data_IF_651895826069
#
_entry.id   IF_651895826069
#
_cell.length_a   1.000
_cell.length_b   1.000
_cell.length_c   1.000
_cell.angle_alpha   90.00
_cell.angle_beta   90.00
_cell.angle_gamma   90.00
#
_symmetry.space_group_name_H-M   'P 1'
#
loop_
_entity.id
_entity.type
_entity.pdbx_description
1 polymer ?
#
# COMPACT_ATOMS: atom_id res chain seq x y z
N UNK A 1 -38.72 -13.85 -19.30
CA UNK A 1 -38.73 -12.56 -19.18
C UNK A 1 -37.05 -12.56 -19.67
N UNK A 2 -36.57 -11.75 -20.87
CA UNK A 2 -35.50 -11.59 -20.79
C UNK A 2 -34.70 -10.96 -19.82
N UNK A 3 -33.20 -11.08 -19.42
CA UNK A 3 -32.42 -10.71 -18.57
C UNK A 3 -32.43 -8.75 -18.92
N UNK A 4 -31.99 -7.78 -17.56
CA UNK A 4 -31.96 -6.72 -17.99
C UNK A 4 -30.80 -6.49 -17.31
N UNK A 5 -29.48 -6.91 -18.26
CA UNK A 5 -28.07 -6.80 -17.32
C UNK A 5 -28.14 -5.28 -16.99
N UNK A 6 -27.36 -5.52 -15.98
CA UNK A 6 -26.57 -4.44 -14.85
C UNK A 6 -25.45 -4.13 -15.24
N UNK A 7 -24.55 -2.93 -16.11
CA UNK A 7 -23.17 -3.22 -16.48
C UNK A 7 -22.29 -2.16 -15.48
N UNK A 8 -21.15 -2.37 -14.74
CA UNK A 8 -20.29 -1.50 -14.54
C UNK A 8 -19.26 -1.48 -15.16
N UNK A 9 -18.97 -0.34 -16.36
CA UNK A 9 -17.79 0.26 -16.71
C UNK A 9 -16.61 0.68 -15.78
N UNK A 10 -15.39 0.64 -15.49
CA UNK A 10 -14.49 1.05 -15.16
C UNK A 10 -13.52 1.06 -16.45
N UNK A 11 -13.86 3.13 -16.64
CA UNK A 11 -12.74 3.50 -17.36
C UNK A 11 -11.10 4.20 -16.96
N UNK A 12 -10.26 3.10 -16.95
CA UNK A 12 -9.34 3.17 -16.33
C UNK A 12 -8.17 4.25 -16.53
N UNK A 13 -8.15 4.82 -15.34
CA UNK A 13 -7.41 6.63 -15.91
C UNK A 13 -7.62 7.38 -16.06
N UNK A 14 -9.31 7.11 -16.32
CA UNK A 14 -10.00 8.22 -16.70
C UNK A 14 -10.21 9.47 -15.85
N UNK A 15 -9.98 10.52 -15.67
CA UNK A 15 -10.26 10.96 -14.28
C UNK A 15 -10.62 12.40 -14.71
N UNK A 16 -10.75 13.72 -13.72
CA UNK A 16 -11.29 15.01 -14.25
C UNK A 16 -10.65 16.03 -13.92
N UNK A 17 -10.07 16.84 -15.06
CA UNK A 17 -9.59 17.97 -14.61
C UNK A 17 -9.98 18.82 -15.11
N UNK A 18 -9.90 20.63 -15.06
CA UNK A 18 -10.63 21.66 -15.69
C UNK A 18 -9.22 22.19 -16.75
N UNK A 19 -8.29 21.78 -16.43
CA UNK A 19 -6.87 22.08 -17.25
C UNK A 19 -7.17 21.40 -18.60
N UNK A 20 -6.78 22.00 -19.78
CA UNK A 20 -6.48 21.44 -21.41
C UNK A 20 -5.20 21.14 -21.50
N UNK A 21 -4.40 21.64 -21.44
CA UNK A 21 -3.05 21.55 -21.63
C UNK A 21 -2.62 20.12 -20.64
N UNK A 22 -1.45 18.85 -21.47
CA UNK A 22 -1.23 17.93 -20.86
C UNK A 22 -2.53 16.61 -20.71
N UNK A 23 -3.57 17.19 -20.56
CA UNK A 23 -5.09 16.65 -20.27
C UNK A 23 -5.05 15.96 -22.15
N UNK A 24 -5.22 14.26 -22.11
CA UNK A 24 -5.54 14.00 -23.17
C UNK A 24 -6.93 13.55 -23.21
N UNK A 25 -8.11 13.98 -22.10
CA UNK A 25 -9.22 13.46 -21.94
C UNK A 25 -9.42 14.93 -22.87
N UNK A 26 -9.81 16.01 -21.86
CA UNK A 26 -9.77 17.54 -22.48
C UNK A 26 -9.37 18.14 -23.76
N UNK A 27 -8.26 16.98 -24.75
CA UNK A 27 -7.99 17.12 -26.06
C UNK A 27 -8.45 16.21 -26.64
N UNK A 28 -8.82 15.15 -26.44
CA UNK A 28 -9.77 13.97 -27.27
C UNK A 28 -11.11 14.52 -27.70
N UNK A 29 -11.76 13.80 -28.72
CA UNK A 29 -12.50 14.39 -29.34
C UNK A 29 -13.84 13.34 -28.76
N UNK A 30 -14.38 13.55 -27.94
CA UNK A 30 -15.45 12.35 -26.77
C UNK A 30 -17.03 12.63 -26.71
N UNK A 31 -17.70 12.68 -27.73
CA UNK A 31 -18.81 12.96 -28.12
C UNK A 31 -20.04 12.88 -27.44
N UNK A 32 -19.56 11.23 -27.06
CA UNK A 32 -20.50 9.94 -26.48
C UNK A 32 -20.36 10.36 -24.97
N UNK A 33 -19.02 10.61 -24.35
CA UNK A 33 -19.14 10.99 -23.25
C UNK A 33 -19.67 12.31 -22.81
N UNK A 34 -19.28 13.08 -23.46
CA UNK A 34 -19.57 14.83 -23.27
C UNK A 34 -21.16 14.78 -23.32
N UNK A 35 -21.68 13.69 -23.81
CA UNK A 35 -23.53 13.89 -24.05
C UNK A 35 -23.81 12.92 -22.70
N UNK A 36 -23.18 11.75 -22.64
CA UNK A 36 -23.65 11.41 -21.29
C UNK A 36 -23.74 12.39 -20.10
N UNK A 37 -22.65 12.58 -19.87
CA UNK A 37 -22.30 13.79 -18.79
C UNK A 37 -23.20 14.82 -18.72
N UNK A 38 -23.75 15.33 -19.63
CA UNK A 38 -24.79 16.37 -19.75
C UNK A 38 -26.07 15.58 -19.53
N UNK A 39 -26.51 14.20 -20.55
CA UNK A 39 -28.05 14.08 -20.14
C UNK A 39 -28.02 13.15 -18.92
N UNK A 40 -27.18 12.59 -18.20
CA UNK A 40 -27.24 11.36 -16.99
C UNK A 40 -26.77 11.78 -15.91
N UNK A 41 -27.71 11.74 -14.62
CA UNK A 41 -26.66 11.65 -13.33
C UNK A 41 -25.46 11.68 -13.46
N UNK A 42 -24.73 12.82 -12.90
CA UNK A 42 -23.32 12.62 -13.09
C UNK A 42 -22.76 13.56 -11.47
N UNK A 43 -21.55 12.60 -10.88
CA UNK A 43 -21.50 13.25 -9.44
C UNK A 43 -19.57 12.50 -9.46
N UNK A 44 -18.96 13.60 -8.76
CA UNK A 44 -17.90 13.67 -8.69
C UNK A 44 -17.45 13.20 -7.14
N UNK A 45 -16.55 12.08 -7.64
CA UNK A 45 -16.03 11.52 -6.51
C UNK A 45 -14.20 11.45 -6.28
N UNK A 46 -13.71 11.64 -5.12
CA UNK A 46 -12.72 11.52 -5.11
C UNK A 46 -11.74 9.92 -5.13
N UNK A 47 -10.74 10.08 -5.76
CA UNK A 47 -10.18 8.35 -6.02
C UNK A 47 -7.89 8.32 -5.14
N UNK A 48 -8.20 9.58 -4.20
CA UNK A 48 -6.75 9.75 -3.54
C UNK A 48 -6.97 9.98 -1.97
N UNK A 49 -5.66 9.62 -1.46
CA UNK A 49 -5.46 9.83 -0.54
C UNK A 49 -7.00 8.92 0.92
N UNK A 50 -7.15 9.93 1.83
CA UNK A 50 -7.77 8.99 2.90
C UNK A 50 -9.12 8.61 2.09
N UNK A 51 -9.31 9.11 1.43
CA UNK A 51 -10.95 9.39 0.47
C UNK A 51 -11.08 7.62 0.23
N UNK A 52 -9.78 7.15 -0.05
CA UNK A 52 -9.92 5.74 -0.68
C UNK A 52 -8.48 4.33 -0.13
N UNK A 53 -8.49 5.06 1.29
CA UNK A 53 -8.06 4.36 2.20
C UNK A 53 -6.15 4.51 1.92
N UNK A 54 -5.60 5.33 1.71
CA UNK A 54 -4.17 5.85 1.03
C UNK A 54 -4.21 6.78 2.08
N UNK A 55 -2.30 7.47 2.23
CA UNK A 55 -2.05 8.86 2.82
C UNK A 55 -2.46 9.68 2.27
N UNK A 56 -2.72 11.21 2.81
CA UNK A 56 -3.10 12.01 2.65
C UNK A 56 -2.31 12.37 1.66
N UNK A 57 -2.21 12.98 0.56
CA UNK A 57 -1.69 13.35 -0.63
C UNK A 57 -1.09 12.63 -1.68
N UNK A 58 -1.42 11.13 -1.27
CA UNK A 58 -0.63 9.85 -2.18
C UNK A 58 -2.35 9.64 -3.37
N UNK A 59 -1.92 9.36 -4.44
CA UNK A 59 -2.60 9.31 -5.50
C UNK A 59 -3.18 7.48 -5.38
N UNK A 60 -4.23 7.62 -5.79
CA UNK A 60 -4.82 6.38 -6.52
C UNK A 60 -4.24 5.69 -7.47
N UNK A 61 -4.55 4.55 -7.53
CA UNK A 61 -4.30 3.67 -8.41
C UNK A 61 -5.34 2.81 -8.43
N UNK A 62 -4.80 1.58 -9.83
CA UNK A 62 -6.14 0.56 -10.32
C UNK A 62 -6.24 -0.61 -9.00
N UNK A 63 -5.18 -1.18 -8.45
CA UNK A 63 -5.51 -2.29 -7.41
C UNK A 63 -6.23 -1.61 -6.43
N UNK A 64 -5.94 -0.37 -5.99
CA UNK A 64 -6.66 0.75 -4.42
C UNK A 64 -8.07 0.80 -4.86
N UNK A 65 -8.53 1.20 -6.36
CA UNK A 65 -9.48 1.73 -6.76
C UNK A 65 -10.82 0.62 -6.90
N UNK A 66 -10.05 -0.18 -7.63
CA UNK A 66 -11.00 -1.81 -8.15
C UNK A 66 -11.25 -2.46 -6.85
N UNK A 67 -10.58 -2.57 -5.78
CA UNK A 67 -10.70 -3.11 -4.49
C UNK A 67 -11.86 -1.92 -3.47
N UNK A 68 -11.83 -0.96 -3.87
CA UNK A 68 -12.73 -0.21 -3.03
C UNK A 68 -14.02 -0.31 -3.61
N UNK A 69 -14.03 -0.28 -5.50
CA UNK A 69 -15.51 -0.51 -6.22
C UNK A 69 -16.04 -1.82 -5.36
N UNK A 70 -15.15 -2.85 -5.48
CA UNK A 70 -15.54 -4.41 -5.47
C UNK A 70 -16.24 -4.37 -3.98
N UNK A 71 -15.38 -3.67 -2.85
CA UNK A 71 -15.73 -4.08 -1.28
C UNK A 71 -17.06 -3.32 -1.57
N UNK A 72 -17.24 -1.96 -2.05
CA UNK A 72 -18.55 -1.15 -1.69
C UNK A 72 -17.99 -0.39 -0.16
N UNK A 73 -17.19 -0.08 -0.23
CA UNK A 73 -16.53 0.27 1.00
C UNK A 73 -14.79 1.18 0.88
N UNK A 74 -14.37 1.77 1.90
CA UNK A 74 -12.82 2.30 1.67
C UNK A 74 -11.82 1.07 2.38
N UNK A 75 -11.06 0.60 1.92
CA UNK A 75 -10.23 -0.52 2.28
C UNK A 75 -8.97 0.02 2.40
N UNK A 76 -8.38 0.52 3.74
CA UNK A 76 -7.65 1.38 4.59
C UNK A 76 -6.15 -0.01 3.89
N UNK A 77 -5.37 1.24 3.53
CA UNK A 77 -3.55 0.05 3.53
C UNK A 77 -3.22 0.27 4.22
N UNK A 78 -2.34 -0.68 4.85
CA UNK A 78 -1.58 -0.62 6.35
C UNK A 78 -1.33 0.22 6.84
N UNK A 79 -0.04 1.78 5.86
CA UNK A 79 0.08 2.58 6.87
C UNK A 79 -1.02 3.55 7.57
N UNK A 80 -2.08 3.73 6.28
CA UNK A 80 -3.35 4.44 6.94
C UNK A 80 -4.03 3.88 7.95
N UNK A 81 -4.50 2.31 8.07
CA UNK A 81 -5.16 1.66 9.22
C UNK A 81 -4.40 1.63 10.15
N UNK A 82 -3.35 1.79 10.32
CA UNK A 82 -2.49 2.08 11.49
C UNK A 82 -2.35 3.55 11.92
N UNK A 83 -2.12 4.08 11.04
CA UNK A 83 -2.67 5.34 11.40
C UNK A 83 -3.37 5.89 12.02
N UNK A 84 -5.01 5.41 11.29
CA UNK A 84 -6.28 6.00 11.60
C UNK A 84 -6.58 5.26 13.21
N UNK A 85 -6.19 3.70 13.36
CA UNK A 85 -6.48 2.94 14.85
C UNK A 85 -5.55 3.89 15.31
N UNK A 86 -4.54 4.55 15.28
CA UNK A 86 -4.05 5.51 16.35
C UNK A 86 -4.76 6.75 17.17
N UNK A 87 -5.59 7.13 15.69
CA UNK A 87 -6.33 8.45 15.69
C UNK A 87 -7.62 7.97 16.78
N UNK A 88 -8.38 7.01 16.05
CA UNK A 88 -9.44 6.60 16.84
C UNK A 88 -9.36 5.79 18.04
N UNK A 89 -8.28 5.57 18.50
CA UNK A 89 -7.52 5.07 19.59
C UNK A 89 -7.81 3.14 19.80
N UNK A 90 -8.38 2.79 18.63
CA UNK A 90 -8.05 1.30 18.81
C UNK A 90 -7.11 0.65 18.53
N UNK A 91 -5.83 1.27 18.41
CA UNK A 91 -4.74 0.99 18.60
C UNK A 91 -4.32 0.52 19.63
N UNK A 92 -4.32 1.29 21.22
CA UNK A 92 -4.62 1.41 22.37
C UNK A 92 -5.29 0.21 23.12
N UNK A 93 -6.34 -0.78 22.04
CA UNK A 93 -7.24 -1.67 22.36
C UNK A 93 -5.87 -3.03 21.66
N UNK A 94 -5.30 -3.20 21.08
CA UNK A 94 -5.20 -4.34 20.42
C UNK A 94 -4.14 -4.92 21.32
N UNK A 95 -4.85 -6.83 21.23
CA UNK A 95 -4.57 -7.94 22.48
C UNK A 95 -2.84 -7.70 22.17
N UNK A 96 -2.47 -8.36 21.23
CA UNK A 96 -0.95 -8.18 20.99
C UNK A 96 0.11 -7.21 21.47
N UNK A 97 -0.33 -6.08 21.37
CA UNK A 97 0.71 -5.24 21.84
C UNK A 97 0.00 -5.18 23.32
N UNK A 98 -1.36 -5.24 24.13
CA UNK A 98 -1.07 -5.15 25.18
C UNK A 98 -0.44 -6.44 25.80
N UNK A 99 -0.54 -7.35 25.48
CA UNK A 99 0.44 -8.70 25.74
C UNK A 99 1.44 -8.44 26.36
N UNK A 100 2.40 -7.69 25.21
CA UNK A 100 3.80 -7.42 25.24
C UNK A 100 3.94 -6.28 26.57
N UNK A 101 3.14 -5.60 26.73
CA UNK A 101 2.96 -4.39 28.02
C UNK A 101 2.96 -4.91 29.29
N UNK A 102 2.11 -6.22 29.33
CA UNK A 102 1.79 -6.81 30.55
C UNK A 102 3.02 -7.73 30.51
N UNK A 103 3.24 -8.33 29.68
CA UNK A 103 4.53 -9.24 29.79
C UNK A 103 5.45 -8.60 30.61
N UNK A 104 5.92 -7.32 30.21
CA UNK A 104 7.22 -6.48 30.31
C UNK A 104 6.79 -6.29 32.22
N UNK A 105 5.48 -5.62 32.62
CA UNK A 105 4.72 -5.70 33.70
C UNK A 105 4.70 -7.08 34.59
N UNK A 106 4.68 -8.12 34.55
CA UNK A 106 4.41 -9.15 35.07
C UNK A 106 5.68 -9.87 35.50
N UNK A 107 7.13 -9.56 34.55
CA UNK A 107 8.55 -9.99 34.27
C UNK A 107 9.38 -8.87 34.75
N UNK A 108 8.94 -7.67 35.21
CA UNK A 108 9.62 -6.21 35.48
C UNK A 108 11.14 -6.28 34.50
N UNK A 109 10.39 -6.58 33.85
CA UNK A 109 11.46 -6.69 32.28
C UNK A 109 11.63 -5.21 30.95
N UNK A 110 12.03 -5.09 30.42
CA UNK A 110 11.88 -4.33 29.19
C UNK A 110 11.59 -3.96 28.00
N UNK A 111 10.76 -3.31 27.51
CA UNK A 111 10.13 -2.92 26.17
C UNK A 111 11.21 -2.32 24.80
N UNK A 112 11.57 -2.91 23.51
CA UNK A 112 12.04 -2.93 22.80
C UNK A 112 11.62 -2.48 21.86
N UNK A 113 11.50 -1.67 20.60
CA UNK A 113 10.75 -1.53 19.84
C UNK A 113 11.78 -1.44 18.64
N UNK A 114 11.36 -2.02 17.63
CA UNK A 114 12.18 -2.18 16.48
C UNK A 114 11.55 -1.54 14.75
N UNK A 115 12.31 -1.20 14.75
CA UNK A 115 11.94 -0.84 13.36
C UNK A 115 12.30 0.35 12.33
N UNK A 116 12.16 0.87 10.82
CA UNK A 116 12.53 1.74 10.27
C UNK A 116 12.02 3.33 10.65
N UNK A 117 13.54 4.10 11.31
CA UNK A 117 12.77 5.16 11.75
C UNK A 117 12.68 6.46 10.66
N UNK A 118 11.41 6.69 9.92
CA UNK A 118 11.26 7.84 8.68
C UNK A 118 10.24 8.08 8.88
N UNK A 119 9.76 9.05 7.98
CA UNK A 119 8.29 9.68 7.24
C UNK A 119 8.43 8.59 6.21
N UNK A 120 9.06 8.00 5.66
CA UNK A 120 8.95 7.55 4.19
C UNK A 120 7.87 6.70 3.81
N UNK A 121 7.03 6.04 4.81
CA UNK A 121 5.72 5.39 4.69
C UNK A 121 5.74 4.18 4.14
N UNK A 122 6.84 3.49 3.14
CA UNK A 122 6.77 2.59 2.35
C UNK A 122 7.38 1.39 3.48
N UNK A 123 8.04 0.99 4.80
CA UNK A 123 7.88 0.09 5.87
C UNK A 123 7.09 0.58 6.98
N UNK A 124 7.63 1.56 7.72
CA UNK A 124 7.05 2.03 8.56
C UNK A 124 6.60 3.51 8.92
N UNK A 125 6.12 3.71 9.96
CA UNK A 125 5.72 5.76 9.64
C UNK A 125 6.02 5.86 11.24
N UNK A 126 7.15 7.11 11.33
CA UNK A 126 7.40 7.66 12.72
C UNK A 126 6.58 8.04 13.75
N UNK A 127 5.15 8.03 13.11
CA UNK A 127 4.22 8.35 14.06
C UNK A 127 3.93 6.97 14.52
N UNK A 128 4.24 6.09 14.53
CA UNK A 128 3.57 4.24 14.99
C UNK A 128 4.75 4.20 15.87
N UNK A 129 5.81 4.73 15.72
CA UNK A 129 6.41 4.41 17.14
C UNK A 129 6.12 5.82 18.15
N UNK A 130 5.62 6.45 17.96
CA UNK A 130 5.38 7.85 18.91
C UNK A 130 3.83 6.85 19.69
N UNK A 131 2.98 6.53 19.14
CA UNK A 131 1.60 5.79 19.36
C UNK A 131 2.29 4.72 20.33
N UNK A 132 3.62 3.05 19.85
CA UNK A 132 3.73 2.99 20.70
C UNK A 132 4.26 3.28 22.16
N UNK A 133 4.97 4.46 22.11
CA UNK A 133 5.44 5.11 23.07
C UNK A 133 4.48 5.70 24.66
N UNK A 134 2.98 6.33 23.86
CA UNK A 134 1.76 6.65 24.63
C UNK A 134 1.55 5.38 25.30
N UNK A 135 1.26 3.96 24.33
CA UNK A 135 0.97 2.61 24.60
C UNK A 135 1.88 2.39 25.96
N UNK A 136 2.83 2.85 25.79
CA UNK A 136 3.89 1.95 27.31
C UNK A 136 3.59 2.99 27.95
N UNK A 137 3.45 4.79 28.07
CA UNK A 137 3.08 5.13 29.15
C UNK A 137 1.88 5.01 29.86
N UNK A 138 1.00 4.57 28.61
CA UNK A 138 -0.77 4.40 29.49
C UNK A 138 -0.68 3.05 30.27
N UNK A 139 0.01 2.20 29.79
CA UNK A 139 0.23 0.76 30.27
C UNK A 139 0.59 1.18 31.70
N UNK A 140 1.73 1.87 31.87
CA UNK A 140 2.79 1.71 32.97
C UNK A 140 4.49 1.54 32.75
N UNK A 141 4.21 0.98 31.57
CA UNK A 141 5.70 0.34 31.22
C UNK A 141 6.73 1.76 30.86
N UNK A 142 7.68 1.67 32.06
CA UNK A 142 8.66 2.45 32.48
C UNK A 142 10.14 2.29 31.14
N UNK A 143 10.21 0.89 31.41
CA UNK A 143 11.71 0.68 30.71
C UNK A 143 11.52 0.56 29.13
N UNK A 144 11.57 1.74 28.00
CA UNK A 144 11.33 1.49 26.71
C UNK A 144 12.42 2.22 25.97
N UNK A 145 12.77 1.13 25.33
CA UNK A 145 14.29 1.19 24.32
C UNK A 145 13.72 1.02 23.03
N UNK A 146 14.05 2.44 22.33
CA UNK A 146 13.63 2.36 20.58
C UNK A 146 15.22 2.18 19.91
N UNK A 147 15.24 0.87 19.46
CA UNK A 147 16.40 0.12 18.07
C UNK A 147 15.96 0.94 17.32
N UNK A 148 16.62 2.17 16.68
CA UNK A 148 16.23 2.86 15.54
C UNK A 148 16.93 2.36 13.90
N UNK A 149 16.18 1.36 12.86
CA UNK A 149 17.26 1.50 12.06
C UNK A 149 16.57 2.81 11.16
N UNK A 150 17.68 2.99 10.00
CA UNK A 150 17.75 4.56 9.71
C UNK A 150 17.41 4.02 7.83
N UNK A 151 16.92 5.26 7.15
CA UNK A 151 16.26 4.67 6.06
C UNK A 151 17.27 5.41 4.80
N UNK A 152 17.17 6.28 4.62
CA UNK A 152 18.08 6.87 3.54
C UNK A 152 18.17 6.33 1.79
N UNK A 153 16.83 5.73 1.89
CA UNK A 153 15.89 5.42 0.54
C UNK A 153 14.73 5.84 0.52
N UNK A 154 13.80 5.78 1.30
CA UNK A 154 12.33 6.11 1.17
C UNK A 154 12.44 7.91 1.54
N UNK A 155 13.58 8.28 1.97
CA UNK A 155 13.75 9.55 2.38
C UNK A 155 15.21 9.98 2.28
N UNK A 156 15.70 11.12 1.95
CA UNK A 156 16.60 11.62 2.04
C UNK A 156 17.72 10.85 2.74
N UNK A 157 18.98 11.08 2.11
CA UNK A 157 20.22 10.22 2.37
C UNK A 157 20.36 10.22 4.27
N UNK A 158 20.48 11.83 4.22
CA UNK A 158 20.97 12.54 5.49
C UNK A 158 20.02 12.88 6.18
N UNK A 159 18.49 12.16 6.30
CA UNK A 159 17.81 12.72 7.25
C UNK A 159 17.96 12.75 8.60
N UNK A 160 18.10 10.88 8.72
CA UNK A 160 17.93 10.20 9.50
C UNK A 160 18.55 11.06 11.04
N UNK A 161 19.10 11.79 11.23
CA UNK A 161 19.22 12.81 12.20
C UNK A 161 18.49 13.34 12.96
N UNK A 162 17.70 14.37 11.87
CA UNK A 162 16.35 14.72 12.25
C UNK A 162 15.31 13.85 12.73
N UNK A 163 15.33 12.71 12.19
CA UNK A 163 14.11 11.80 12.44
C UNK A 163 14.60 11.03 14.08
N UNK A 164 15.51 11.31 14.64
CA UNK A 164 15.90 10.56 15.41
C UNK A 164 16.20 12.05 17.02
N UNK A 165 16.73 13.03 16.45
CA UNK A 165 16.12 14.27 17.23
C UNK A 165 14.44 14.67 17.33
N UNK A 166 13.60 14.37 16.34
CA UNK A 166 12.21 14.05 16.67
C UNK A 166 11.91 13.45 17.81
N UNK A 167 12.09 12.33 17.84
CA UNK A 167 11.97 11.08 18.49
C UNK A 167 12.25 10.85 19.91
N UNK A 168 13.63 11.55 20.02
CA UNK A 168 14.03 12.09 21.71
C UNK A 168 13.18 13.12 22.09
N UNK A 169 12.26 14.34 21.20
CA UNK A 169 12.03 15.25 21.68
C UNK A 169 10.41 14.51 22.14
N UNK A 170 10.11 13.75 21.30
CA UNK A 170 9.06 13.10 21.79
C UNK A 170 8.87 12.10 22.41
N UNK A 171 9.38 11.83 23.12
CA UNK A 171 10.24 10.63 24.34
C UNK A 171 10.08 11.44 25.03
N UNK A 172 10.96 12.76 25.30
CA UNK A 172 10.43 13.68 25.85
C UNK A 172 9.24 14.20 26.69
N UNK A 173 8.55 14.54 26.13
CA UNK A 173 7.47 15.03 25.95
C UNK A 173 5.77 13.89 26.33
N UNK A 174 6.41 12.87 25.78
CA UNK A 174 5.54 11.75 26.50
C UNK A 174 6.15 11.37 27.94
N UNK A 175 7.49 11.37 28.14
CA UNK A 175 8.22 11.09 29.59
C UNK A 175 7.90 10.00 29.40
N UNK A 176 8.70 8.58 28.25
CA UNK A 176 9.25 7.60 28.34
C UNK A 176 10.02 7.20 27.29
N UNK A 177 10.89 6.28 27.59
CA UNK A 177 11.53 6.05 26.15
C UNK A 177 12.91 6.06 26.09
N UNK A 178 13.80 5.87 25.66
CA UNK A 178 15.78 6.00 25.30
C UNK A 178 15.64 5.32 23.57
N UNK A 179 16.75 6.06 22.79
CA UNK A 179 16.87 5.46 21.96
C UNK A 179 18.15 4.61 22.26
N UNK A 180 18.10 3.27 22.27
CA UNK A 180 19.37 2.05 22.86
C UNK A 180 20.29 2.04 21.62
N UNK A 181 19.85 1.91 20.22
CA UNK A 181 20.59 1.72 19.11
C UNK A 181 20.58 2.07 18.45
N UNK A 182 21.25 2.52 17.09
CA UNK A 182 20.95 2.95 15.74
C UNK A 182 21.57 1.87 14.91
N UNK A 183 21.18 1.34 13.68
CA UNK A 183 21.69 0.63 12.74
C UNK A 183 21.17 1.48 10.91
N UNK A 184 21.87 1.16 10.19
CA UNK A 184 21.47 1.34 9.01
C UNK A 184 20.54 0.63 8.28
N UNK A 185 19.49 0.75 7.54
CA UNK A 185 18.64 -0.65 7.18
C UNK A 185 19.56 -1.59 6.18
N UNK A 186 21.42 -1.00 5.77
CA UNK A 186 21.72 -1.93 5.28
C UNK A 186 21.75 -3.14 6.25
N UNK A 187 22.31 -2.80 7.12
CA UNK A 187 22.43 -4.18 7.90
C UNK A 187 21.09 -4.81 8.47
N UNK A 188 19.93 -4.14 9.19
CA UNK A 188 18.69 -4.39 10.25
C UNK A 188 17.62 -4.96 9.02
N UNK A 189 17.66 -4.15 8.06
CA UNK A 189 16.87 -4.95 6.93
C UNK A 189 17.46 -5.35 5.54
N UNK A 190 18.04 -5.67 5.64
CA UNK A 190 18.73 -7.54 4.33
C UNK A 190 17.59 -7.91 4.26
N UNK A 191 16.97 -8.50 2.65
CA UNK A 191 16.36 -9.56 2.61
C UNK A 191 16.87 -10.33 1.06
N UNK A 192 17.88 -10.27 1.25
CA UNK A 192 18.85 -11.44 0.08
C UNK A 192 19.64 -12.28 1.20
N UNK A 193 19.25 -12.50 2.32
CA UNK A 193 19.84 -13.64 3.04
C UNK A 193 21.61 -13.35 3.42
N UNK A 194 21.77 -11.95 3.42
CA UNK A 194 23.28 -11.71 3.32
C UNK A 194 23.74 -11.85 5.27
N UNK A 195 23.86 -12.78 5.72
CA UNK A 195 23.64 -12.89 7.33
C UNK A 195 24.27 -12.51 8.11
N UNK A 196 25.74 -11.55 7.39
CA UNK A 196 26.79 -11.43 8.02
C UNK A 196 26.24 -9.74 8.62
N UNK A 197 25.41 -8.89 7.68
CA UNK A 197 25.17 -7.90 8.12
C UNK A 197 24.04 -7.49 8.75
N UNK A 198 23.17 -8.93 8.93
CA UNK A 198 21.92 -9.53 9.81
C UNK A 198 22.71 -9.85 11.16
N UNK A 199 23.75 -10.26 11.37
CA UNK A 199 24.50 -10.41 12.45
C UNK A 199 25.03 -9.41 13.27
N UNK A 200 25.53 -8.63 12.36
CA UNK A 200 25.75 -7.04 13.28
C UNK A 200 25.23 -6.49 13.79
N UNK A 201 23.64 -6.20 13.04
CA UNK A 201 22.92 -5.22 13.64
C UNK A 201 22.12 -6.27 15.34
N UNK A 202 22.16 -7.58 14.97
CA UNK A 202 21.67 -8.40 15.78
C UNK A 202 22.30 -8.61 17.09
N UNK A 203 23.64 -8.34 16.75
CA UNK A 203 24.64 -7.77 18.09
C UNK A 203 24.98 -7.26 19.01
N UNK A 204 24.67 -5.96 18.39
CA UNK A 204 24.15 -4.72 18.64
C UNK A 204 22.75 -4.64 19.43
N UNK A 205 22.08 -5.06 19.80
CA UNK A 205 20.49 -5.49 19.64
C UNK A 205 20.98 -6.45 20.81
N UNK A 206 21.58 -7.71 20.96
CA UNK A 206 21.78 -8.52 22.28
C UNK A 206 22.94 -9.00 23.12
N UNK A 207 23.64 -8.37 22.04
CA UNK A 207 25.23 -8.26 22.78
C UNK A 207 25.65 -7.34 23.44
N UNK A 208 24.84 -5.73 22.58
CA UNK A 208 25.86 -4.97 22.59
C UNK A 208 27.47 -4.35 21.93
N UNK A 209 27.45 -5.48 20.95
CA UNK A 209 28.52 -5.01 19.91
C UNK A 209 28.12 -4.38 19.23
N UNK A 210 29.43 -3.40 18.74
CA UNK A 210 28.99 -2.26 17.92
C UNK A 210 30.08 -1.27 18.06
N UNK A 211 29.46 -0.02 17.23
CA UNK A 211 29.89 1.00 17.37
C UNK A 211 29.76 1.72 18.91
N UNK A 212 30.03 2.78 19.36
CA UNK A 212 29.67 3.51 20.98
C UNK A 212 29.59 5.01 20.59
N UNK A 213 28.77 4.89 21.10
CA UNK A 213 27.74 6.36 21.75
C UNK A 213 27.42 6.93 22.50
N UNK A 214 27.57 8.31 23.35
CA UNK A 214 27.02 8.52 24.31
C UNK A 214 25.21 8.92 23.98
N UNK A 215 24.89 9.66 22.83
CA UNK A 215 23.76 9.76 22.06
C UNK A 215 23.64 9.17 21.24
N UNK A 216 22.67 9.24 20.47
CA UNK A 216 21.96 8.68 19.08
C UNK A 216 22.19 9.81 18.01
N UNK A 217 22.23 11.22 18.75
CA UNK A 217 22.08 12.48 17.59
C UNK A 217 23.70 12.53 17.53
N UNK A 218 24.33 12.23 18.47
CA UNK A 218 26.00 12.47 18.67
C UNK A 218 26.89 11.08 17.69
N UNK A 219 26.07 10.16 17.74
CA UNK A 219 26.23 9.10 16.38
C UNK A 219 25.99 9.01 15.01
N UNK A 220 24.68 10.39 14.89
CA UNK A 220 24.21 10.44 13.49
C UNK A 220 25.69 11.09 12.90
N UNK A 221 25.85 12.40 13.82
CA UNK A 221 26.95 13.26 13.36
C UNK A 221 28.12 12.80 13.15
N UNK A 222 28.88 11.79 14.00
CA UNK A 222 29.84 11.21 13.85
C UNK A 222 30.01 10.16 12.40
N UNK A 223 28.81 9.41 12.01
CA UNK A 223 28.66 8.95 10.99
C UNK A 223 28.64 9.48 9.57
N UNK A 224 27.88 11.08 9.74
CA UNK A 224 27.86 11.79 8.49
C UNK A 224 29.49 12.90 8.39
N UNK A 225 29.97 12.60 9.52
CA UNK A 225 31.74 13.47 9.52
C UNK A 225 32.32 12.46 8.75
N UNK A 226 31.55 11.27 8.73
CA UNK A 226 32.64 9.79 8.48
C UNK A 226 32.45 9.26 6.86
N UNK A 227 31.61 10.89 5.48
CA UNK A 227 30.24 10.34 5.31
C UNK A 227 29.76 8.94 4.43
N UNK A 228 29.21 8.74 6.15
CA UNK A 228 28.39 7.19 6.19
C UNK A 228 26.76 8.00 6.37
N UNK A 229 25.95 7.94 5.36
CA UNK A 229 24.65 8.33 5.15
C UNK A 229 24.32 7.29 5.97
N UNK A 230 22.41 7.74 6.03
CA UNK A 230 21.70 7.07 6.75
C UNK A 230 21.53 5.04 6.95
N UNK A 231 21.21 4.77 5.10
CA UNK A 231 21.36 3.26 4.83
C UNK A 231 22.46 2.62 5.39
N UNK A 232 23.49 3.04 5.67
CA UNK A 232 24.53 2.39 5.66
C UNK A 232 25.28 2.63 6.96
N UNK A 233 24.81 3.29 8.08
CA UNK A 233 25.47 3.76 9.25
C UNK A 233 25.64 1.99 10.22
N UNK A 234 26.71 2.40 10.69
CA UNK A 234 27.18 0.90 11.27
C UNK A 234 26.80 0.76 12.45
N UNK A 235 25.70 -0.49 12.65
CA UNK A 235 25.31 -0.49 13.61
C UNK A 235 26.20 -0.21 14.94
N UNK A 236 25.41 0.77 15.97
CA UNK A 236 25.85 2.01 17.14
C UNK A 236 24.72 1.84 18.52
N UNK A 237 25.56 1.27 19.58
CA UNK A 237 25.07 1.29 20.63
C UNK A 237 24.86 2.35 21.51
N UNK A 238 24.48 2.90 21.96
CA UNK A 238 24.24 4.27 23.04
C UNK A 238 24.54 3.95 24.33
N UNK A 239 25.12 3.87 24.91
CA UNK A 239 26.19 4.02 26.26
C UNK A 239 25.97 5.00 27.09
N UNK A 240 25.48 4.24 28.25
CA UNK A 240 25.87 5.11 30.03
C UNK A 240 26.87 4.71 30.83
N UNK A 241 27.85 5.60 31.32
CA UNK A 241 28.75 5.30 31.38
C UNK A 241 29.45 4.04 31.35
N UNK A 242 29.55 4.42 29.89
CA UNK A 242 30.53 3.35 29.06
C UNK A 242 29.49 1.24 29.20
N UNK A 243 28.49 1.40 29.21
CA UNK A 243 27.91 0.84 28.75
C UNK A 243 26.72 0.74 28.61
N UNK A 244 25.74 -0.08 27.82
CA UNK A 244 24.58 -0.71 26.53
C UNK A 244 23.53 0.03 27.13
N UNK A 245 22.77 0.99 27.32
CA UNK A 245 21.42 1.51 27.82
C UNK A 245 20.56 0.01 28.06
N UNK A 246 20.49 -0.52 26.89
CA UNK A 246 19.47 -1.93 27.10
C UNK A 246 19.57 -2.75 25.71
N UNK A 247 20.12 -3.76 26.07
CA UNK A 247 20.51 -5.30 25.18
C UNK A 247 19.21 -6.37 25.29
N UNK A 248 18.31 -6.50 24.18
CA UNK A 248 17.19 -7.59 24.52
C UNK A 248 18.05 -8.66 25.16
N UNK A 249 17.10 -9.41 26.61
CA UNK A 249 17.57 -10.49 27.48
C UNK A 249 15.68 -11.09 27.29
N UNK A 250 16.10 -12.28 28.01
CA UNK A 250 15.05 -13.12 28.16
C UNK A 250 13.87 -12.92 28.96
N UNK A 251 12.86 -12.73 28.48
CA UNK A 251 11.39 -12.23 29.04
C UNK A 251 11.16 -11.09 28.95
N UNK A 252 11.95 -10.22 27.86
CA UNK A 252 11.74 -9.26 27.41
C UNK A 252 10.68 -8.99 26.54
N UNK A 253 10.09 -7.77 26.40
CA UNK A 253 9.20 -7.39 25.33
C UNK A 253 9.70 -6.89 23.51
N UNK A 254 9.65 -7.66 22.27
CA UNK A 254 9.76 -6.41 21.32
C UNK A 254 8.73 -6.32 20.59
N UNK A 255 8.67 -5.55 20.17
CA UNK A 255 7.59 -4.82 19.18
C UNK A 255 8.49 -4.30 17.97
N UNK A 256 8.39 -5.10 16.72
CA UNK A 256 8.88 -4.94 15.12
C UNK A 256 7.70 -4.13 14.63
N UNK A 257 7.61 -2.53 14.72
CA UNK A 257 6.92 -1.93 13.86
C UNK A 257 6.72 -1.56 12.44
N UNK A 258 7.40 -2.38 12.24
CA UNK A 258 7.42 -2.64 10.15
C UNK A 258 6.07 -3.35 9.77
N UNK A 259 5.61 -2.49 8.97
CA UNK A 259 4.22 -3.16 8.17
C UNK A 259 4.26 -3.97 6.85
N UNK A 260 5.59 -3.19 6.36
CA UNK A 260 5.78 -3.95 5.15
C UNK A 260 7.04 -5.46 5.45
N UNK A 261 6.41 -6.65 4.97
CA UNK A 261 7.16 -8.03 5.44
C UNK A 261 8.25 -8.06 4.84
N UNK A 262 9.08 -7.61 3.54
CA UNK A 262 9.97 -8.22 3.09
C UNK A 262 11.48 -8.38 3.40
N UNK A 263 11.19 -6.63 4.27
CA UNK A 263 12.66 -6.39 4.86
C UNK A 263 12.75 -6.77 6.46
N UNK A 264 11.71 -7.27 6.64
CA UNK A 264 11.54 -7.50 8.33
C UNK A 264 11.82 -8.86 8.65
N UNK A 265 11.67 -9.67 7.69
CA UNK A 265 11.40 -11.45 8.17
C UNK A 265 12.74 -12.02 8.69
N UNK A 266 14.12 -11.56 7.98
CA UNK A 266 15.08 -11.94 8.83
C UNK A 266 15.45 -11.75 9.49
N UNK A 267 16.01 -10.27 10.34
CA UNK A 267 15.80 -9.68 11.70
C UNK A 267 14.56 -10.77 12.57
N UNK A 268 13.61 -10.80 12.31
CA UNK A 268 12.64 -11.33 13.12
C UNK A 268 12.86 -13.00 13.49
N UNK A 269 13.22 -13.59 11.90
CA UNK A 269 13.54 -15.41 12.30
C UNK A 269 15.32 -15.27 13.24
N UNK A 270 15.79 -14.07 12.99
CA UNK A 270 17.02 -14.34 13.62
C UNK A 270 16.75 -14.48 15.74
N UNK A 271 15.50 -13.42 15.71
CA UNK A 271 14.76 -13.59 16.82
C UNK A 271 14.21 -14.77 17.15
N UNK A 272 13.20 -15.51 16.71
CA UNK A 272 11.81 -15.72 16.69
C UNK A 272 12.46 -17.42 16.85
N UNK A 273 12.99 -18.09 15.79
CA UNK A 273 13.42 -19.22 15.24
C UNK A 273 14.24 -19.87 16.05
N UNK A 274 14.08 -20.74 17.19
CA UNK A 274 15.11 -21.23 17.74
C UNK A 274 16.01 -22.50 17.17
N UNK A 275 15.55 -22.99 15.65
CA UNK A 275 16.40 -23.90 14.60
C UNK A 275 17.13 -22.98 13.88
N UNK A 276 17.10 -21.68 14.19
CA UNK A 276 17.64 -20.45 13.25
C UNK A 276 19.09 -20.86 12.93
N UNK A 277 19.94 -20.82 11.61
CA UNK A 277 21.16 -21.44 11.32
C UNK A 277 21.98 -20.13 10.49
N UNK A 278 21.23 -19.12 10.13
CA UNK A 278 21.57 -17.64 9.46
C UNK A 278 23.26 -17.48 10.12
N UNK A 279 23.20 -17.59 11.40
CA UNK A 279 24.57 -17.43 11.71
C UNK A 279 24.74 -17.90 13.66
N UNK A 280 25.90 -17.93 14.33
CA UNK A 280 25.49 -18.80 15.75
C UNK A 280 24.96 -17.65 16.52
N UNK A 281 24.35 -17.89 17.62
CA UNK A 281 23.54 -17.01 18.28
C UNK A 281 23.19 -18.23 19.18
N UNK A 282 22.78 -17.33 20.75
CA UNK A 282 22.19 -18.07 21.88
C UNK A 282 20.88 -17.84 21.82
N UNK A 283 19.69 -18.67 21.55
CA UNK A 283 18.28 -18.24 21.42
C UNK A 283 17.79 -17.38 22.54
N UNK A 284 17.27 -16.34 22.70
CA UNK A 284 16.23 -15.53 23.74
C UNK A 284 15.19 -15.49 23.62
N UNK A 285 14.59 -15.88 24.75
CA UNK A 285 13.16 -15.94 24.39
C UNK A 285 12.46 -14.66 24.70
N UNK A 286 11.63 -14.20 24.05
CA UNK A 286 11.06 -13.03 24.16
C UNK A 286 9.60 -13.14 23.88
N UNK A 287 8.64 -12.03 23.64
CA UNK A 287 7.24 -11.82 23.62
C UNK A 287 7.98 -10.89 22.62
N UNK A 288 7.44 -11.06 21.27
CA UNK A 288 8.23 -10.71 20.14
C UNK A 288 6.59 -10.74 19.47
N UNK A 289 6.08 -9.35 19.69
CA UNK A 289 5.35 -8.91 18.65
C UNK A 289 5.10 -8.38 17.40
N UNK A 290 5.09 -8.36 15.92
CA UNK A 290 5.33 -8.08 14.54
C UNK A 290 4.04 -7.13 14.44
N UNK A 291 3.90 -5.94 13.96
CA UNK A 291 2.85 -5.45 13.42
C UNK A 291 2.42 -6.22 12.20
N UNK A 292 2.75 -6.83 11.16
CA UNK A 292 2.40 -7.34 10.16
C UNK A 292 2.45 -9.08 10.47
N UNK A 293 2.78 -9.95 9.86
CA UNK A 293 2.58 -11.37 9.72
C UNK A 293 3.87 -11.30 8.59
N UNK A 294 5.19 -11.72 8.77
CA UNK A 294 6.30 -10.78 8.15
C UNK A 294 6.36 -12.65 7.33
N UNK A 295 6.38 -14.18 7.76
CA UNK A 295 6.37 -14.87 6.94
C UNK A 295 5.91 -15.93 8.03
N UNK A 296 4.72 -16.74 7.56
CA UNK A 296 4.36 -17.96 8.63
C UNK A 296 4.84 -18.84 8.56
N UNK A 297 6.12 -19.01 8.10
CA UNK A 297 6.64 -20.02 8.78
C UNK A 297 7.81 -19.57 10.11
N UNK A 298 7.83 -18.58 10.42
CA UNK A 298 8.41 -18.24 11.60
C UNK A 298 7.70 -18.09 12.77
N UNK A 299 7.97 -19.03 13.81
CA UNK A 299 7.42 -19.28 14.92
C UNK A 299 7.83 -18.27 16.14
N UNK A 300 7.03 -18.14 17.54
CA UNK A 300 7.19 -18.02 18.51
C UNK A 300 7.07 -15.86 18.13
N UNK A 301 6.47 -15.76 17.07
CA UNK A 301 5.77 -14.24 17.37
C UNK A 301 4.28 -14.06 17.49
N UNK A 302 3.86 -12.87 17.88
CA UNK A 302 2.01 -12.61 17.73
C UNK A 302 2.33 -11.24 16.80
N UNK A 303 1.41 -11.34 16.07
CA UNK A 303 1.01 -10.20 14.76
C UNK A 303 -0.28 -9.64 15.51
N UNK A 304 0.50 -8.30 15.52
CA UNK A 304 -0.68 -7.02 15.94
C UNK A 304 -1.74 -6.67 14.61
N UNK A 305 -1.38 -6.18 13.60
CA UNK A 305 -2.54 -6.24 12.56
C UNK A 305 -2.28 -7.09 11.81
N UNK A 306 -2.95 -7.96 11.90
CA UNK A 306 -3.42 -9.05 10.80
C UNK A 306 -3.96 -9.10 9.53
N UNK A 307 -4.12 -9.43 8.97
CA UNK A 307 -4.66 -9.60 7.27
C UNK A 307 -6.28 -9.81 7.49
N UNK A 308 -6.90 -8.70 7.09
CA UNK A 308 -8.02 -9.10 7.01
C UNK A 308 -8.74 -9.35 6.29
N UNK A 309 -9.33 -10.97 5.90
CA UNK A 309 -10.24 -10.79 5.27
C UNK A 309 -11.35 -9.64 4.54
N UNK A 310 -11.45 -9.57 3.51
CA UNK A 310 -12.30 -8.44 3.05
C UNK A 310 -13.64 -8.96 2.68
N UNK A 311 -15.04 -9.09 3.35
CA UNK A 311 -16.04 -10.06 3.11
C UNK A 311 -16.93 -9.27 2.97
N UNK A 312 -17.91 -9.54 2.10
CA UNK A 312 -19.06 -9.03 1.76
C UNK A 312 -18.48 -8.34 0.46
N UNK A 313 -17.94 -8.73 -0.45
CA UNK A 313 -18.01 -8.03 -1.61
C UNK A 313 -18.91 -8.17 -2.57
N UNK A 314 -18.58 -7.19 -3.39
CA UNK A 314 -20.27 -6.89 -4.31
C UNK A 314 -19.80 -8.13 -5.34
N UNK A 315 -19.03 -9.27 -5.72
CA UNK A 315 -19.03 -10.60 -6.10
C UNK A 315 -19.22 -11.40 -5.10
N UNK A 316 -19.54 -11.59 -4.06
CA UNK A 316 -20.12 -12.51 -3.05
C UNK A 316 -21.68 -12.07 -2.68
N UNK A 317 -21.87 -10.58 -2.61
CA UNK A 317 -23.23 -10.46 -2.71
C UNK A 317 -24.42 -10.78 -3.84
N UNK A 318 -23.18 -11.04 -5.28
CA UNK A 318 -24.39 -11.40 -6.13
C UNK A 318 -24.42 -12.88 -6.02
N UNK A 319 -23.62 -13.78 -5.91
CA UNK A 319 -23.78 -15.04 -5.74
C UNK A 319 -24.99 -15.30 -4.43
N UNK A 320 -24.69 -15.02 -3.31
CA UNK A 320 -25.15 -15.08 -1.96
C UNK A 320 -26.98 -14.53 -2.88
N UNK A 321 -26.95 -13.78 -3.76
CA UNK A 321 -28.19 -13.56 -4.37
C UNK A 321 -28.32 -14.08 -5.80
N UNK A 322 -27.89 -15.46 -5.85
CA UNK A 322 -28.29 -16.47 -7.43
C UNK A 322 -28.10 -15.58 -8.47
N UNK A 323 -27.25 -14.53 -8.35
CA UNK A 323 -26.79 -13.67 -9.87
C UNK A 323 -25.73 -14.17 -10.62
N UNK A 324 -25.90 -14.10 -12.08
CA UNK A 324 -25.12 -14.60 -12.94
C UNK A 324 -24.23 -13.48 -13.16
N UNK A 325 -22.91 -13.36 -13.06
CA UNK A 325 -21.71 -11.98 -13.05
C UNK A 325 -20.65 -12.53 -14.11
N UNK A 326 -20.67 -11.21 -15.18
CA UNK A 326 -19.13 -11.83 -15.47
C UNK A 326 -18.52 -10.49 -15.14
N UNK A 327 -17.18 -11.04 -15.60
CA UNK A 327 -15.65 -10.11 -15.52
C UNK A 327 -14.95 -9.93 -16.59
N UNK A 328 -14.52 -8.92 -17.13
CA UNK A 328 -14.68 -8.98 -18.74
C UNK A 328 -12.86 -8.19 -18.56
N UNK A 329 -12.15 -8.21 -19.03
CA UNK A 329 -10.86 -7.03 -19.51
C UNK A 329 -9.48 -7.86 -19.93
N UNK A 330 -8.84 -6.78 -20.49
CA UNK A 330 -7.78 -7.45 -21.18
C UNK A 330 -6.74 -7.47 -20.27
N UNK A 331 -5.76 -8.56 -20.62
CA UNK A 331 -4.78 -9.00 -19.33
C UNK A 331 -4.12 -8.02 -18.71
N UNK A 332 -3.90 -6.76 -18.88
CA UNK A 332 -3.19 -5.74 -18.05
C UNK A 332 -4.26 -5.06 -16.79
N UNK A 333 -5.48 -5.57 -16.98
CA UNK A 333 -6.32 -5.23 -16.11
C UNK A 333 -7.49 -6.18 -15.57
N UNK A 334 -6.93 -7.50 -15.85
CA UNK A 334 -7.32 -8.34 -15.45
C UNK A 334 -7.72 -8.79 -14.21
N UNK A 335 -6.37 -8.78 -13.63
CA UNK A 335 -6.34 -9.03 -12.34
C UNK A 335 -6.75 -7.66 -11.18
N UNK A 336 -7.19 -6.70 -12.11
CA UNK A 336 -8.19 -5.65 -11.34
C UNK A 336 -9.55 -6.02 -11.28
N UNK A 337 -10.12 -6.40 -12.35
CA UNK A 337 -11.71 -7.09 -12.28
C UNK A 337 -11.83 -8.13 -11.89
N UNK A 338 -10.90 -8.95 -11.57
CA UNK A 338 -11.27 -10.17 -10.61
C UNK A 338 -10.58 -10.51 -9.64
N UNK A 339 -8.96 -10.70 -9.05
CA UNK A 339 -8.64 -10.81 -7.50
C UNK A 339 -9.09 -9.42 -6.62
N UNK A 340 -8.64 -8.21 -7.29
CA UNK A 340 -8.66 -7.06 -6.65
C UNK A 340 -9.95 -6.55 -6.39
N UNK A 341 -10.85 -6.58 -7.17
CA UNK A 341 -11.97 -6.34 -6.92
C UNK A 341 -13.36 -7.50 -6.15
N UNK A 342 -12.33 -9.01 -5.99
CA UNK A 342 -12.99 -9.86 -4.84
C UNK A 342 -12.45 -9.34 -4.13
N UNK A 343 -12.01 -8.45 -3.79
CA UNK A 343 -10.92 -8.49 -2.30
C UNK A 343 -9.96 -9.48 -2.08
N UNK A 344 -8.91 -9.45 -2.98
CA UNK A 344 -7.17 -10.15 -2.65
C UNK A 344 -8.03 -11.74 -3.00
N UNK A 345 -8.91 -12.34 -3.18
CA UNK A 345 -9.35 -13.67 -3.40
C UNK A 345 -9.36 -14.08 -5.00
N UNK A 346 -8.56 -14.58 -5.81
CA UNK A 346 -7.88 -15.59 -6.46
C UNK A 346 -9.28 -16.14 -7.37
N UNK A 347 -10.00 -17.35 -6.40
CA UNK A 347 -10.85 -18.02 -6.52
C UNK A 347 -12.21 -17.14 -7.04
N UNK A 348 -12.69 -17.84 -8.38
CA UNK A 348 -14.12 -16.97 -8.73
C UNK A 348 -15.32 -17.10 -7.79
N UNK A 349 -16.30 -16.41 -7.36
CA UNK A 349 -17.02 -16.90 -6.43
C UNK A 349 -18.32 -17.63 -6.93
N UNK A 350 -19.22 -18.02 -6.84
CA UNK A 350 -20.21 -18.55 -7.49
C UNK A 350 -21.49 -18.17 -8.91
N UNK A 351 -21.61 -18.78 -9.42
CA UNK A 351 -21.81 -17.73 -10.72
C UNK A 351 -21.17 -16.96 -11.52
N UNK A 352 -19.60 -16.53 -10.86
CA UNK A 352 -18.74 -15.44 -11.72
C UNK A 352 -18.02 -16.50 -13.03
N UNK A 353 -18.56 -15.87 -13.78
CA UNK A 353 -17.40 -15.88 -15.53
C UNK A 353 -16.63 -15.06 -16.06
N UNK A 354 -15.63 -15.44 -16.11
CA UNK A 354 -14.50 -14.80 -16.39
C UNK A 354 -13.96 -14.96 -17.78
N UNK A 355 -13.78 -13.67 -18.42
CA UNK A 355 -13.43 -13.26 -19.92
C UNK A 355 -12.34 -12.39 -20.11
N UNK A 356 -11.07 -13.53 -20.55
CA UNK A 356 -9.76 -12.55 -20.65
C UNK A 356 -9.45 -12.52 -22.42
N UNK A 357 -9.25 -11.26 -22.30
CA UNK A 357 -8.83 -10.50 -23.86
C UNK A 357 -7.35 -10.63 -23.91
N UNK A 358 -6.64 -11.03 -24.58
CA UNK A 358 -5.20 -11.07 -24.21
C UNK A 358 -4.70 -9.41 -24.93
N UNK A 359 -3.97 -8.82 -24.14
CA UNK A 359 -3.46 -7.51 -24.27
C UNK A 359 -2.16 -7.71 -25.53
N UNK A 360 -1.96 -6.70 -26.85
CA UNK A 360 -0.96 -6.70 -27.65
C UNK A 360 0.34 -6.99 -27.62
N UNK A 361 0.93 -8.15 -28.25
CA UNK A 361 2.31 -8.52 -27.82
C UNK A 361 3.13 -8.17 -29.00
N UNK A 362 2.98 -7.39 -30.15
CA UNK A 362 3.18 -7.19 -31.39
C UNK A 362 4.01 -5.65 -31.12
N UNK A 363 3.62 -4.95 -30.05
CA UNK A 363 4.26 -3.64 -29.98
C UNK A 363 4.95 -3.85 -28.48
N UNK A 364 5.82 -3.06 -28.30
CA UNK A 364 7.06 -3.20 -26.93
C UNK A 364 5.76 -2.30 -25.97
N UNK A 365 5.89 -0.79 -26.40
CA UNK A 365 4.67 -0.07 -25.54
C UNK A 365 3.33 0.24 -26.22
N UNK A 366 2.30 0.45 -25.98
CA UNK A 366 1.09 1.24 -26.23
C UNK A 366 0.38 2.31 -26.88
N UNK A 367 1.82 3.16 -26.87
CA UNK A 367 1.76 4.35 -27.61
C UNK A 367 1.77 4.05 -29.15
N UNK A 368 2.32 2.86 -29.24
CA UNK A 368 2.64 2.58 -30.86
C UNK A 368 1.13 1.62 -31.16
N UNK A 369 0.33 1.24 -30.38
CA UNK A 369 -0.92 0.50 -30.44
C UNK A 369 -1.96 0.88 -29.19
N UNK A 370 -2.60 2.49 -29.89
CA UNK A 370 -3.72 3.12 -28.40
C UNK A 370 -4.60 2.52 -28.09
N UNK A 371 -5.01 1.90 -29.72
CA UNK A 371 -6.88 1.02 -29.21
C UNK A 371 -6.09 -0.17 -28.49
N UNK A 372 -5.03 -0.89 -28.52
CA UNK A 372 -4.68 -2.20 -27.75
C UNK A 372 -5.58 -3.35 -27.96
N UNK A 373 -6.39 -3.67 -27.01
CA UNK A 373 -7.08 -4.92 -27.59
C UNK A 373 -8.56 -3.97 -26.88
N UNK A 374 -8.76 -3.04 -26.93
CA UNK A 374 -10.27 -2.43 -26.76
C UNK A 374 -11.63 -3.00 -27.88
N UNK A 375 -11.28 -2.75 -29.04
CA UNK A 375 -12.19 -2.69 -29.61
C UNK A 375 -12.68 -5.23 -29.77
N UNK A 376 -11.69 -5.72 -29.28
CA UNK A 376 -12.34 -7.01 -28.74
C UNK A 376 -12.89 -6.91 -27.68
N UNK A 377 -12.58 -6.68 -26.34
CA UNK A 377 -13.11 -6.29 -25.47
C UNK A 377 -14.57 -5.39 -25.43
N UNK A 378 -14.65 -4.50 -26.39
CA UNK A 378 -15.96 -3.77 -26.80
C UNK A 378 -17.24 -5.00 -27.23
N UNK A 379 -16.48 -5.72 -28.46
CA UNK A 379 -17.38 -6.81 -29.09
C UNK A 379 -17.96 -7.67 -28.18
N UNK A 380 -16.62 -8.27 -27.56
CA UNK A 380 -16.93 -8.93 -26.25
C UNK A 380 -18.12 -8.58 -25.18
N UNK A 381 -18.36 -7.41 -24.91
CA UNK A 381 -19.16 -6.53 -24.11
C UNK A 381 -20.39 -6.98 -24.71
N UNK A 382 -20.89 -6.15 -25.75
CA UNK A 382 -21.92 -6.14 -26.56
C UNK A 382 -22.86 -7.33 -27.02
N UNK A 383 -21.97 -8.39 -26.89
CA UNK A 383 -22.41 -9.99 -27.43
C UNK A 383 -23.10 -10.64 -25.89
N UNK A 384 -21.92 -9.90 -24.59
CA UNK A 384 -22.30 -10.55 -23.47
C UNK A 384 -23.63 -10.07 -22.79
N UNK A 385 -24.10 -8.10 -23.49
CA UNK A 385 -24.78 -8.05 -22.83
C UNK A 385 -26.24 -8.24 -23.53
N UNK A 386 -25.93 -8.61 -24.97
CA UNK A 386 -27.05 -9.14 -25.44
C UNK A 386 -27.44 -10.95 -25.38
N UNK A 387 -26.46 -11.46 -24.41
CA UNK A 387 -26.70 -13.05 -24.66
C UNK A 387 -27.96 -13.42 -23.68
N UNK A 388 -28.43 -12.58 -22.74
CA UNK A 388 -29.44 -13.07 -22.02
C UNK A 388 -28.97 -13.58 -20.94
N UNK A 389 -27.85 -13.63 -20.92
CA UNK A 389 -27.09 -14.95 -19.93
C UNK A 389 -26.52 -14.58 -18.30
N UNK A 390 -26.23 -13.01 -18.63
CA UNK A 390 -25.92 -12.37 -17.47
C UNK A 390 -26.74 -11.35 -16.51
N UNK A 391 -26.50 -11.34 -14.66
CA UNK A 391 -27.03 -10.62 -14.51
C UNK A 391 -26.71 -9.22 -14.07
N UNK A 392 -25.25 -9.18 -13.53
CA UNK A 392 -24.63 -8.16 -14.21
C UNK A 392 -23.15 -8.48 -14.73
N UNK A 393 -22.21 -7.40 -15.52
CA UNK A 393 -20.96 -7.86 -15.83
C UNK A 393 -20.29 -6.34 -15.40
N UNK A 394 -19.12 -6.82 -15.11
CA UNK A 394 -17.94 -5.87 -14.98
C UNK A 394 -17.12 -5.85 -15.82
N UNK A 395 -16.62 -4.11 -16.02
CA UNK A 395 -15.80 -4.27 -17.71
C UNK A 395 -14.71 -3.01 -17.36
N UNK A 396 -13.76 -3.45 -17.36
CA UNK A 396 -12.61 -2.47 -17.43
C UNK A 396 -11.61 -1.90 -18.76
N UNK A 397 -11.82 -0.84 -19.22
CA UNK A 397 -11.14 -0.44 -20.35
C UNK A 397 -9.93 -0.14 -19.87
N UNK A 398 -8.92 -0.51 -20.03
CA UNK A 398 -7.40 0.16 -19.73
C UNK A 398 -6.93 1.11 -20.38
N UNK A 399 -7.38 1.28 -21.63
CA UNK A 399 -6.44 2.15 -22.42
C UNK A 399 -5.71 3.59 -21.88
N UNK A 400 -7.05 4.78 -21.08
CA UNK A 400 -6.16 6.15 -20.38
C UNK A 400 -5.73 5.57 -20.02
N UNK A 401 -5.57 4.65 -19.07
CA UNK A 401 -4.07 4.60 -18.01
C UNK A 401 -2.80 3.71 -18.63
N UNK A 402 -2.73 2.45 -19.49
CA UNK A 402 -1.83 2.11 -19.85
C UNK A 402 -0.95 2.97 -21.00
N UNK A 403 -2.02 3.93 -21.74
CA UNK A 403 -0.92 4.79 -22.79
C UNK A 403 -0.66 6.22 -22.08
N UNK A 404 -1.34 6.13 -21.26
CA UNK A 404 -1.52 7.36 -20.45
C UNK A 404 0.00 7.28 -19.95
N UNK A 405 0.57 6.29 -19.00
CA UNK A 405 1.97 5.94 -18.51
C UNK A 405 2.88 5.83 -19.51
N UNK A 406 3.02 5.72 -21.29
CA UNK A 406 3.86 5.79 -22.12
C UNK A 406 4.33 7.57 -21.99
N UNK A 407 3.10 8.30 -21.34
CA UNK A 407 3.82 9.54 -21.25
C UNK A 407 3.54 10.78 -22.82
N UNK A 408 2.97 9.71 -23.70
CA UNK A 408 2.69 9.78 -25.19
C UNK A 408 1.22 10.63 -25.48
N UNK A 409 1.21 11.62 -25.36
CA UNK A 409 -0.34 12.49 -25.31
C UNK A 409 -0.96 12.51 -26.18
N UNK A 410 -0.58 12.50 -27.51
CA UNK A 410 -0.84 11.93 -28.94
C UNK A 410 -1.31 10.68 -29.27
N UNK A 411 -0.75 9.48 -28.40
CA UNK A 411 -1.63 8.23 -27.84
C UNK A 411 -2.79 8.36 -27.00
N UNK A 412 -2.16 8.87 -26.18
CA UNK A 412 -3.21 8.82 -25.23
C UNK A 412 -4.68 9.46 -25.69
N UNK A 413 -4.54 10.67 -26.16
CA UNK A 413 -5.98 11.03 -27.16
C UNK A 413 -6.49 9.96 -28.08
N UNK A 414 -5.59 9.54 -28.45
CA UNK A 414 -6.08 8.45 -29.62
C UNK A 414 -7.02 7.52 -29.03
N UNK A 415 -6.38 6.94 -27.56
CA UNK A 415 -7.05 6.34 -26.75
C UNK A 415 -8.33 6.29 -25.78
N UNK A 416 -8.13 7.27 -25.92
CA UNK A 416 -9.66 7.67 -25.33
C UNK A 416 -10.79 7.94 -26.47
N UNK A 417 -9.93 8.81 -27.44
CA UNK A 417 -11.11 8.93 -28.48
C UNK A 417 -11.63 6.81 -29.13
N UNK A 418 -10.88 6.04 -28.99
CA UNK A 418 -11.17 4.71 -28.97
C UNK A 418 -12.09 4.18 -28.01
N UNK A 419 -12.10 4.73 -26.92
CA UNK A 419 -12.78 4.03 -25.82
C UNK A 419 -13.88 4.47 -25.93
N UNK A 420 -14.08 6.54 -26.14
CA UNK A 420 -15.38 7.00 -26.30
C UNK A 420 -16.28 6.30 -27.38
N UNK A 421 -15.97 5.51 -28.24
CA UNK A 421 -16.57 4.99 -29.57
C UNK A 421 -17.20 3.77 -28.90
N UNK A 422 -16.24 3.24 -27.93
CA UNK A 422 -16.89 1.93 -27.83
C UNK A 422 -17.49 2.25 -26.36
N UNK A 423 -17.89 2.92 -25.67
CA UNK A 423 -18.82 3.04 -24.58
C UNK A 423 -20.03 3.45 -25.89
N UNK A 424 -20.01 3.83 -26.66
CA UNK A 424 -21.43 4.26 -27.48
C UNK A 424 -22.52 3.16 -27.87
N UNK A 425 -21.36 1.94 -27.99
CA UNK A 425 -21.69 0.76 -28.65
C UNK A 425 -22.09 0.25 -27.90
N UNK A 426 -21.44 0.35 -26.68
CA UNK A 426 -22.21 -0.45 -25.19
C UNK A 426 -23.62 0.33 -24.59
N UNK A 427 -23.43 1.63 -24.77
CA UNK A 427 -24.60 2.58 -24.17
C UNK A 427 -25.86 1.81 -25.07
N UNK A 428 -26.10 1.91 -26.24
CA UNK A 428 -26.67 1.18 -27.39
C UNK A 428 -27.21 0.21 -27.00
N UNK A 429 -25.98 -0.88 -27.08
CA UNK A 429 -26.56 -2.30 -26.57
C UNK A 429 -27.29 -2.67 -25.44
N UNK A 430 -27.18 -1.59 -24.48
CA UNK A 430 -27.92 -1.54 -22.89
C UNK A 430 -29.19 -1.26 -22.64
N UNK A 431 -29.34 -0.05 -23.65
CA UNK A 431 -30.79 0.36 -24.35
C UNK A 431 -31.28 -0.88 -25.44
N UNK A 432 -30.68 -1.61 -25.98
CA UNK A 432 -31.38 -2.21 -26.67
C UNK A 432 -32.18 -3.68 -25.83
N UNK A 433 -31.91 -3.85 -25.32
CA UNK A 433 -32.08 -4.62 -23.98
C UNK A 433 -32.92 -4.33 -22.32
N UNK A 434 -33.39 -2.83 -22.51
CA UNK A 434 -33.69 -2.09 -21.43
C UNK A 434 -32.62 -2.39 -20.08
N UNK A 435 -31.36 -2.32 -19.99
CA UNK A 435 -30.70 -2.60 -18.84
C UNK A 435 -29.98 -1.40 -18.56
N UNK A 436 -29.17 -1.48 -17.59
CA UNK A 436 -28.51 -0.21 -16.73
C UNK A 436 -27.05 -0.30 -17.18
N UNK A 437 -26.72 1.09 -16.90
CA UNK A 437 -25.13 1.17 -17.33
C UNK A 437 -24.83 1.80 -16.83
N UNK A 438 -23.49 1.63 -15.82
CA UNK A 438 -22.58 2.45 -14.89
C UNK A 438 -21.53 2.99 -15.49
N UNK A 439 -21.14 4.33 -15.72
CA UNK A 439 -19.75 4.39 -16.07
C UNK A 439 -19.21 5.36 -14.75
N UNK A 440 -17.65 4.54 -14.20
CA UNK A 440 -17.02 5.54 -13.56
C UNK A 440 -15.47 5.12 -13.79
N UNK A 441 -14.56 6.32 -13.15
CA UNK A 441 -12.90 5.66 -13.11
C UNK A 441 -12.49 5.68 -11.97
N UNK A 442 -12.01 4.60 -11.40
CA UNK A 442 -11.09 3.94 -10.81
C UNK A 442 -9.76 4.70 -9.95
N UNK A 443 -9.23 5.88 -10.77
CA UNK A 443 -8.26 6.77 -10.51
C UNK A 443 -7.78 7.49 -11.58
N UNK A 444 -7.10 8.45 -11.93
CA UNK A 444 -6.76 9.51 -12.56
C UNK A 444 -5.41 9.13 -13.01
N UNK A 445 -5.00 9.35 -14.96
CA UNK A 445 -4.10 9.34 -15.33
C UNK A 445 -3.93 10.01 -16.26
N UNK A 446 -4.99 9.77 -18.03
CA UNK A 446 -4.99 10.71 -18.67
C UNK A 446 -5.22 12.20 -18.69
N UNK A 447 -6.21 12.46 -17.84
CA UNK A 447 -6.62 13.82 -17.52
C UNK A 447 -5.08 14.70 -16.62
N UNK A 448 -4.24 14.18 -16.71
CA UNK A 448 -3.09 15.05 -16.21
C UNK A 448 -1.55 14.36 -16.49
N UNK A 449 -0.81 14.24 -17.71
CA UNK A 449 0.31 13.98 -18.19
C UNK A 449 1.68 14.50 -18.81
N UNK A 450 1.35 15.86 -17.57
CA UNK A 450 2.96 16.91 -17.34
C UNK A 450 2.65 17.18 -15.90
N UNK A 451 3.83 17.86 -15.52
CA UNK A 451 3.81 18.13 -14.37
C UNK A 451 3.64 19.99 -14.72
N UNK A 452 2.58 20.69 -14.48
CA UNK A 452 2.51 22.58 -14.69
C UNK A 452 3.79 22.92 -14.30
N UNK A 453 4.62 22.80 -13.14
CA UNK A 453 5.78 23.34 -12.82
C UNK A 453 6.45 23.20 -13.92
N UNK A 454 7.25 21.99 -14.19
CA UNK A 454 8.56 21.84 -14.97
C UNK A 454 8.16 21.78 -16.12
N UNK A 455 7.05 21.53 -16.83
CA UNK A 455 6.56 21.31 -18.30
C UNK A 455 6.88 19.87 -18.55
N UNK A 456 7.39 18.73 -17.79
CA UNK A 456 7.67 17.32 -18.48
C UNK A 456 6.62 16.70 -18.11
N UNK A 457 6.88 15.55 -18.96
CA UNK A 457 5.72 14.21 -18.98
C UNK A 457 6.14 13.89 -17.80
N UNK A 458 4.62 13.18 -17.31
CA UNK A 458 4.67 12.86 -15.63
C UNK A 458 4.29 11.20 -16.71
N UNK A 459 5.29 10.27 -16.20
CA UNK A 459 5.50 8.83 -16.68
C UNK A 459 5.12 7.84 -15.78
N UNK A 460 4.49 8.97 -14.56
CA UNK A 460 4.05 7.83 -13.59
C UNK A 460 3.30 8.43 -12.20
N UNK A 461 3.16 9.35 -12.44
CA UNK A 461 2.00 10.18 -11.41
C UNK A 461 1.32 11.32 -11.77
N UNK A 462 -0.25 11.09 -11.81
CA UNK A 462 -1.22 11.74 -11.90
C UNK A 462 -1.96 12.23 -10.72
N UNK A 463 -2.44 13.57 -10.50
CA UNK A 463 -2.55 14.42 -9.22
C UNK A 463 -4.17 13.56 -8.88
N UNK A 464 -4.48 13.21 -7.35
CA UNK A 464 -5.92 13.36 -6.72
C UNK A 464 -6.87 13.39 -7.96
N UNK A 465 -7.69 12.16 -8.29
CA UNK A 465 -8.60 12.69 -9.41
C UNK A 465 -9.81 12.31 -8.94
N UNK A 466 -10.85 13.33 -9.19
CA UNK A 466 -12.18 12.79 -9.27
C UNK A 466 -12.83 11.80 -9.80
N UNK A 467 -13.71 10.61 -9.21
CA UNK A 467 -14.57 9.46 -9.57
C UNK A 467 -15.29 10.45 -10.43
N UNK A 468 -15.86 9.80 -11.79
CA UNK A 468 -17.14 10.10 -12.36
C UNK A 468 -17.90 9.26 -12.16
N UNK A 469 -19.27 9.28 -11.81
CA UNK A 469 -19.90 8.16 -11.76
C UNK A 469 -21.13 8.36 -12.92
N UNK A 470 -21.81 8.24 -13.69
CA UNK A 470 -22.88 8.00 -14.94
C UNK A 470 -23.82 6.96 -14.15
N UNK A 471 -24.73 7.26 -14.13
CA UNK A 471 -26.04 6.12 -14.04
C UNK A 471 -27.01 6.35 -15.19
#
# INVERSE_FOLDING_TARGET
MSKKPVVLMVLDGYGLSDKTEGNAIAMADTPVMDKLMKEYPFVKGNASGSYVGLPDGQMGNSEVGHMNIGAGRIIYQDLTRITKAIADGDFFKNEELLAAMENCKKNNSDLHLFGLLSSGGVHSHISHVYGLLEMAKKNGVSNVYVHAFLDGRDTPPASGKDFVAQLEEKMAEIGVGKVASLAGRYYAMDRDNNWDRVEQAYRSLTTGEGKQAESAVAAMEASYAENVTDEFVVPTVITENGKPLSVVKENDSVIFFNFRPDRAREMTRAFCDDKFTGFERTYIPTTFVCFKDYDETIPNKLIAFKKEEIKNTFGEFLAANGKKQLRLAETEKYAHVTFFFNGGVEDPNVDEFRLLVNSPKDVPTYDLKPEMSAPEVGMDLVEAIKSDKYDVIVINFANPDMVGHTGVIPAAVKAVEKVDELVGKAVQAVKDVDGVLFICADHGNAEKMIDYETGLSLIHISEPTRLGMIS
#
